data_IF_589804511847
#
_entry.id   IF_589804511847
#
_cell.length_a   1.000
_cell.length_b   1.000
_cell.length_c   1.000
_cell.angle_alpha   90.00
_cell.angle_beta   90.00
_cell.angle_gamma   90.00
#
_symmetry.space_group_name_H-M   'P 1'
#
loop_
_entity.id
_entity.type
_entity.pdbx_description
1 polymer ?
#
# COMPACT_ATOMS: atom_id res chain seq x y z
N UNK A 1 6.47 7.70 -11.93
CA UNK A 1 7.06 8.33 -12.96
C UNK A 1 6.28 9.29 -13.95
N UNK A 2 6.48 9.60 -14.78
CA UNK A 2 5.64 10.77 -15.28
C UNK A 2 5.51 9.50 -16.67
N UNK A 3 4.14 9.40 -16.99
CA UNK A 3 4.12 8.45 -17.88
C UNK A 3 4.84 8.61 -19.30
N UNK A 4 5.53 7.83 -19.67
CA UNK A 4 6.01 8.15 -21.27
C UNK A 4 5.15 8.57 -22.45
N UNK A 5 5.23 9.52 -23.17
CA UNK A 5 4.33 9.73 -23.91
C UNK A 5 4.18 9.15 -24.99
N UNK A 6 3.24 7.67 -25.37
CA UNK A 6 3.79 7.24 -26.29
C UNK A 6 3.27 7.80 -27.46
N UNK A 7 4.10 7.93 -28.82
CA UNK A 7 3.31 8.44 -29.89
C UNK A 7 2.24 7.46 -30.56
N UNK A 8 1.37 7.94 -31.90
CA UNK A 8 -0.26 7.12 -31.79
C UNK A 8 0.17 7.06 -33.17
N UNK A 9 0.41 5.80 -33.82
CA UNK A 9 0.97 5.45 -35.34
C UNK A 9 0.18 5.55 -36.40
N UNK A 10 -1.51 6.47 -36.50
CA UNK A 10 -2.24 7.01 -37.84
C UNK A 10 -3.30 5.88 -37.61
N UNK A 11 -2.81 4.41 -37.31
CA UNK A 11 -3.56 3.58 -37.54
C UNK A 11 -4.91 3.57 -36.82
N UNK A 12 -6.09 2.80 -37.32
CA UNK A 12 -7.40 2.32 -37.13
C UNK A 12 -7.08 1.22 -36.02
N UNK A 13 -6.57 0.36 -36.10
CA UNK A 13 -6.31 -1.03 -34.93
C UNK A 13 -4.96 -0.87 -34.45
N UNK A 14 -4.64 -1.54 -33.46
CA UNK A 14 -3.51 -1.83 -33.19
C UNK A 14 -2.92 -1.00 -31.42
N UNK A 15 -1.72 -1.44 -30.68
CA UNK A 15 -1.90 -0.81 -29.21
C UNK A 15 -1.59 0.64 -29.51
N UNK A 16 -0.92 1.11 -30.59
CA UNK A 16 -0.95 2.62 -30.98
C UNK A 16 -1.97 3.60 -31.41
N UNK A 17 -2.74 2.51 -31.25
CA UNK A 17 -3.81 3.23 -33.28
C UNK A 17 -4.26 4.95 -32.51
N UNK A 18 -4.45 5.43 -33.08
CA UNK A 18 -5.17 6.50 -33.25
C UNK A 18 -4.36 7.81 -33.82
N UNK A 19 -5.22 9.19 -34.25
CA UNK A 19 -4.86 10.00 -34.71
C UNK A 19 -3.19 10.48 -34.22
N UNK A 20 -2.34 10.98 -35.37
CA UNK A 20 -0.99 11.37 -34.52
C UNK A 20 -1.17 12.73 -34.60
N UNK A 21 -0.44 13.00 -33.17
CA UNK A 21 -0.91 14.00 -32.62
C UNK A 21 0.26 14.20 -32.05
N UNK A 22 1.14 15.46 -31.70
CA UNK A 22 2.41 15.88 -30.38
C UNK A 22 2.12 16.26 -29.19
N UNK A 23 2.03 14.75 -28.34
CA UNK A 23 1.35 15.03 -27.16
C UNK A 23 2.35 15.75 -26.20
N UNK A 24 1.03 16.31 -25.61
CA UNK A 24 2.06 16.84 -24.29
C UNK A 24 2.34 15.89 -23.09
N UNK A 25 3.37 16.34 -22.30
CA UNK A 25 3.20 16.31 -20.86
C UNK A 25 3.08 17.14 -19.34
N UNK A 26 1.49 17.42 -19.08
CA UNK A 26 1.61 18.05 -18.11
C UNK A 26 1.88 17.66 -16.85
N UNK A 27 2.39 18.49 -16.05
CA UNK A 27 2.68 18.59 -14.31
C UNK A 27 1.28 17.84 -14.10
N UNK A 28 1.19 16.66 -13.00
CA UNK A 28 0.51 16.24 -12.43
C UNK A 28 -0.49 17.11 -11.39
N UNK A 29 -2.01 17.26 -11.90
CA UNK A 29 -2.51 17.98 -10.78
C UNK A 29 -2.38 17.69 -9.15
N UNK A 30 -2.50 18.79 -8.49
CA UNK A 30 -2.50 18.86 -6.94
C UNK A 30 -2.87 17.84 -6.09
N UNK A 31 -5.00 17.72 -6.52
CA UNK A 31 -5.86 17.28 -6.19
C UNK A 31 -5.36 15.54 -6.10
N UNK A 32 -4.05 15.18 -7.33
CA UNK A 32 -3.87 13.59 -7.40
C UNK A 32 -2.96 13.28 -6.29
N UNK A 33 -2.65 14.29 -5.62
CA UNK A 33 -1.48 14.05 -4.45
C UNK A 33 -1.94 13.89 -3.01
N UNK A 34 -3.75 13.69 -3.02
CA UNK A 34 -4.25 13.24 -1.63
C UNK A 34 -4.15 12.13 -1.47
N UNK A 35 -3.94 11.85 0.18
CA UNK A 35 -3.67 10.96 0.50
C UNK A 35 -2.10 10.50 0.79
N UNK A 36 -0.97 11.17 -0.11
CA UNK A 36 0.32 10.91 0.07
C UNK A 36 0.53 11.34 1.41
N UNK A 37 1.75 10.41 2.09
CA UNK A 37 2.23 10.59 3.15
C UNK A 37 3.23 11.48 3.83
N UNK A 38 3.24 12.79 4.57
CA UNK A 38 3.95 13.76 4.72
C UNK A 38 4.60 13.16 5.69
N UNK A 39 5.70 13.92 6.11
CA UNK A 39 6.62 13.42 7.01
C UNK A 39 6.22 13.86 8.42
N UNK A 40 5.25 14.97 8.36
CA UNK A 40 4.90 15.20 9.77
C UNK A 40 3.61 14.54 10.01
N UNK A 41 2.81 13.97 9.21
CA UNK A 41 1.78 12.96 9.49
C UNK A 41 2.25 11.31 9.97
N UNK A 42 3.49 11.58 9.11
CA UNK A 42 4.36 9.88 9.60
C UNK A 42 4.50 10.13 10.75
N UNK A 43 5.12 10.85 11.53
CA UNK A 43 5.80 11.28 13.07
C UNK A 43 4.34 11.55 13.89
N UNK A 44 3.45 12.08 13.75
CA UNK A 44 1.92 11.68 14.57
C UNK A 44 1.08 10.08 14.30
N UNK A 45 1.31 9.82 13.47
CA UNK A 45 1.10 8.28 13.12
C UNK A 45 1.39 7.19 14.16
N UNK A 46 3.26 7.54 14.02
CA UNK A 46 4.06 6.78 15.03
C UNK A 46 3.84 7.03 16.22
N UNK A 47 3.90 8.21 17.39
CA UNK A 47 3.42 8.85 18.42
C UNK A 47 1.97 8.06 18.84
N UNK A 48 1.23 8.10 18.01
CA UNK A 48 -0.28 8.16 18.18
C UNK A 48 -0.13 6.14 18.45
N UNK A 49 0.75 5.24 17.45
CA UNK A 49 0.75 3.78 17.78
C UNK A 49 1.49 3.39 18.72
N UNK A 50 2.67 4.07 19.05
CA UNK A 50 3.05 3.84 20.79
C UNK A 50 2.73 4.05 21.75
N UNK A 51 1.37 5.39 22.02
CA UNK A 51 0.43 5.49 23.00
C UNK A 51 -0.60 4.44 22.80
N UNK A 52 -1.56 4.54 22.02
CA UNK A 52 -2.37 3.68 21.91
C UNK A 52 -2.72 1.34 21.49
N UNK A 53 -1.03 1.38 21.44
CA UNK A 53 -0.93 0.21 21.30
C UNK A 53 -1.68 -0.31 20.24
N UNK A 54 -1.71 -1.95 19.89
CA UNK A 54 -2.54 -2.45 18.35
C UNK A 54 -4.00 -3.34 18.85
N UNK A 55 -4.50 -3.10 18.05
CA UNK A 55 -5.91 -3.90 18.59
C UNK A 55 -5.93 -5.05 18.44
N UNK A 56 -6.78 -5.75 19.28
CA UNK A 56 -7.08 -6.94 19.28
C UNK A 56 -6.97 -7.97 18.44
N UNK A 57 -7.51 -7.69 16.91
CA UNK A 57 -7.48 -8.68 15.88
C UNK A 57 -5.56 -8.59 15.50
N UNK A 58 -5.15 -7.26 15.77
CA UNK A 58 -4.01 -7.29 15.15
C UNK A 58 -2.84 -8.22 16.03
N UNK A 59 -3.08 -8.31 17.12
CA UNK A 59 -2.16 -9.11 18.11
C UNK A 59 -2.65 -10.51 17.53
N UNK A 60 -3.95 -10.74 17.20
CA UNK A 60 -4.26 -12.09 17.37
C UNK A 60 -3.77 -12.52 15.34
N UNK A 61 -3.32 -11.54 14.70
CA UNK A 61 -2.67 -11.81 13.31
C UNK A 61 -1.10 -12.10 13.14
N UNK A 62 -0.62 -11.08 14.53
CA UNK A 62 0.63 -11.18 14.80
C UNK A 62 1.10 -12.64 15.54
N UNK A 63 0.17 -13.10 16.46
CA UNK A 63 0.24 -14.63 16.80
C UNK A 63 0.21 -15.73 15.45
N UNK A 64 -0.50 -15.40 14.91
CA UNK A 64 -0.75 -16.79 13.90
C UNK A 64 0.37 -16.35 12.63
N UNK A 65 1.83 -14.75 12.49
CA UNK A 65 2.17 -14.78 11.69
C UNK A 65 3.84 -15.57 12.36
N UNK A 66 3.69 -15.15 13.71
CA UNK A 66 5.00 -15.64 14.63
C UNK A 66 4.95 -17.62 14.54
N UNK A 67 3.70 -18.07 14.28
CA UNK A 67 3.25 -19.22 14.08
C UNK A 67 3.49 -19.74 12.49
N UNK A 68 4.37 -19.06 11.58
CA UNK A 68 4.09 -19.30 10.25
C UNK A 68 2.92 -19.84 9.47
N UNK A 69 1.52 -19.22 9.97
CA UNK A 69 0.09 -19.45 9.80
C UNK A 69 -0.23 -18.59 8.62
N UNK A 70 0.47 -18.22 7.42
CA UNK A 70 -0.06 -17.13 6.86
C UNK A 70 -1.28 -16.87 6.34
N UNK A 71 -1.84 -18.15 5.43
CA UNK A 71 -2.95 -18.36 4.96
C UNK A 71 -4.01 -17.73 5.93
N UNK A 72 -3.97 -18.47 7.17
CA UNK A 72 -4.90 -18.06 8.43
C UNK A 72 -4.90 -16.71 9.10
N UNK A 73 -3.51 -16.06 8.74
CA UNK A 73 -3.61 -14.44 9.27
C UNK A 73 -4.18 -13.66 7.93
N UNK A 74 -4.15 -14.32 7.28
CA UNK A 74 -4.58 -13.32 6.06
C UNK A 74 -5.98 -13.94 5.79
N UNK A 75 -6.89 -15.10 5.89
CA UNK A 75 -8.45 -14.86 6.18
C UNK A 75 -8.77 -14.32 7.09
N UNK A 76 -8.11 -14.24 8.51
CA UNK A 76 -8.91 -13.84 9.73
C UNK A 76 -8.69 -12.16 9.23
N UNK A 77 -7.82 -11.91 8.82
CA UNK A 77 -7.73 -10.18 8.50
C UNK A 77 -8.60 -9.78 7.54
N UNK A 78 -9.00 -10.88 6.24
CA UNK A 78 -10.14 -10.34 5.62
C UNK A 78 -11.36 -10.28 6.08
N UNK A 79 -11.69 -11.74 6.93
CA UNK A 79 -12.76 -11.64 7.60
C UNK A 79 -13.25 -9.85 8.33
N UNK A 80 -12.05 -9.63 8.81
CA UNK A 80 -12.35 -8.32 9.74
C UNK A 80 -12.18 -7.25 8.99
N UNK A 81 -11.55 -6.71 7.87
CA UNK A 81 -11.28 -5.52 7.28
C UNK A 81 -12.32 -5.85 5.79
N UNK A 82 -12.45 -6.72 5.63
CA UNK A 82 -13.23 -7.39 4.18
C UNK A 82 -12.70 -7.20 2.93
N UNK A 83 -11.64 -6.73 2.80
CA UNK A 83 -11.27 -7.00 0.85
C UNK A 83 -9.85 -7.72 1.86
N UNK A 84 -9.74 -8.20 0.29
CA UNK A 84 -8.31 -9.16 0.14
C UNK A 84 -6.90 -7.87 0.24
N UNK A 85 -7.07 -7.16 -0.72
CA UNK A 85 -6.40 -5.82 -0.89
C UNK A 85 -5.95 -5.21 0.66
N UNK A 86 -6.91 -4.88 1.32
CA UNK A 86 -6.56 -4.20 2.84
C UNK A 86 -6.64 -5.45 3.96
N UNK A 87 -6.36 -6.87 3.72
CA UNK A 87 -6.18 -8.20 4.44
C UNK A 87 -4.49 -8.32 4.23
N UNK A 88 -4.08 -7.95 3.16
CA UNK A 88 -2.63 -8.36 2.55
C UNK A 88 -1.67 -6.77 3.43
N UNK A 89 -2.33 -5.64 2.67
CA UNK A 89 -1.42 -4.34 3.59
C UNK A 89 -1.48 -4.84 5.10
N UNK A 90 -2.28 -5.19 5.54
CA UNK A 90 -2.34 -5.05 7.39
C UNK A 90 -1.77 -6.22 7.79
N UNK A 91 -1.33 -7.56 6.78
CA UNK A 91 -0.23 -8.52 7.22
C UNK A 91 0.92 -7.71 6.65
N UNK A 92 1.30 -7.13 5.77
CA UNK A 92 2.50 -6.75 5.53
C UNK A 92 3.24 -6.13 6.57
N UNK A 93 2.16 -5.03 6.52
CA UNK A 93 2.18 -4.40 8.49
C UNK A 93 2.46 -4.68 9.66
N UNK A 94 1.55 -6.04 9.89
CA UNK A 94 2.20 -6.71 10.85
C UNK A 94 3.39 -7.61 10.75
N UNK A 95 3.63 -8.07 9.85
CA UNK A 95 5.35 -8.63 9.42
C UNK A 95 6.26 -7.46 9.79
N UNK A 96 6.23 -6.50 9.18
CA UNK A 96 6.76 -4.89 9.39
C UNK A 96 7.76 -4.98 11.16
N UNK A 97 6.01 -5.14 11.81
CA UNK A 97 6.08 -4.92 13.06
C UNK A 97 6.95 -6.13 14.02
N UNK A 98 6.80 -7.06 13.10
CA UNK A 98 7.43 -8.38 14.34
C UNK A 98 8.88 -8.36 13.77
N UNK A 99 9.62 -7.53 12.16
CA UNK A 99 10.87 -7.72 12.16
C UNK A 99 11.56 -6.86 12.64
N UNK A 100 10.75 -5.09 12.95
CA UNK A 100 11.33 -4.08 14.05
C UNK A 100 11.52 -4.77 15.71
N UNK A 101 10.45 -5.54 16.15
CA UNK A 101 10.17 -5.91 17.33
C UNK A 101 11.75 -7.10 17.52
N UNK A 102 11.96 -7.51 16.46
CA UNK A 102 13.42 -8.72 16.27
C UNK A 102 14.61 -7.84 16.35
N UNK A 103 14.49 -6.77 15.74
CA UNK A 103 15.62 -5.98 15.35
C UNK A 103 16.04 -5.04 16.50
N UNK A 104 15.53 -4.71 17.58
CA UNK A 104 15.14 -3.87 18.60
C UNK A 104 15.88 -4.80 20.02
N UNK A 105 15.47 -5.93 19.96
CA UNK A 105 15.75 -7.47 20.58
C UNK A 105 17.25 -7.42 20.71
N UNK A 106 17.95 -7.59 19.90
CA UNK A 106 19.18 -7.43 19.72
C UNK A 106 20.22 -6.18 19.91
#
# INVERSE_FOLDING_TARGET
MPKEVKQRSGLILGLNAGHKVTPRQPAPKISRRKGFLSKRTAFVREITREVAGLAPYEKRVIELLRNSKDKRARRLAKKRLGTFGRAKRKVEEMTNIIAESRRAGH
#
